data_IF_147553949444
#
_entry.id   IF_147553949444
#
_cell.length_a   1.000
_cell.length_b   1.000
_cell.length_c   1.000
_cell.angle_alpha   90.00
_cell.angle_beta   90.00
_cell.angle_gamma   90.00
#
_symmetry.space_group_name_H-M   'P 1'
#
loop_
_entity.id
_entity.type
_entity.pdbx_description
1 polymer ?
#
# COMPACT_ATOMS: atom_id res chain seq x y z
N UNK A 1 -6.03 16.07 -15.80
CA UNK A 1 -5.06 16.44 -16.29
C UNK A 1 -5.28 18.06 -15.53
N UNK A 2 -6.66 18.13 -15.19
CA UNK A 2 -6.07 19.81 -14.93
C UNK A 2 -6.38 19.90 -13.53
N UNK A 3 -6.53 19.21 -12.46
CA UNK A 3 -6.01 19.09 -11.40
C UNK A 3 -4.34 19.09 -11.12
N UNK A 4 -3.91 18.30 -12.31
CA UNK A 4 -2.21 18.31 -11.81
C UNK A 4 -1.85 19.48 -12.74
N UNK A 5 -2.08 20.46 -13.29
CA UNK A 5 -1.99 21.80 -13.88
C UNK A 5 -1.90 22.98 -12.48
N UNK A 6 -3.22 22.17 -11.83
CA UNK A 6 -3.31 23.62 -10.77
C UNK A 6 -2.46 23.26 -9.69
N UNK A 7 -1.81 21.83 -9.25
CA UNK A 7 -0.88 21.35 -8.37
C UNK A 7 0.65 22.51 -8.65
N UNK A 8 0.86 22.06 -10.41
CA UNK A 8 2.22 22.52 -10.86
C UNK A 8 2.05 24.18 -10.92
N UNK A 9 1.19 24.93 -10.71
CA UNK A 9 0.78 26.30 -10.57
C UNK A 9 1.16 26.47 -8.92
N UNK A 10 1.04 25.54 -8.22
CA UNK A 10 1.33 26.17 -6.89
C UNK A 10 -0.04 26.00 -5.82
N UNK A 11 -0.94 25.57 -6.44
CA UNK A 11 -2.15 25.54 -5.82
C UNK A 11 -2.42 24.14 -4.91
N UNK A 12 -2.61 24.50 -2.78
CA UNK A 12 -3.11 23.32 -2.99
C UNK A 12 -3.84 22.39 -2.89
N UNK A 13 -3.90 21.08 -2.31
CA UNK A 13 -4.40 20.03 -3.14
C UNK A 13 -5.98 20.13 -3.23
N UNK A 14 -6.59 20.89 -2.04
CA UNK A 14 -8.00 20.75 -1.80
C UNK A 14 -8.39 22.10 -2.88
N UNK A 15 -8.08 23.56 -3.01
CA UNK A 15 -8.01 24.23 -4.02
C UNK A 15 -8.29 23.59 -5.10
N UNK A 16 -7.42 22.79 -5.60
CA UNK A 16 -6.55 22.31 -6.91
C UNK A 16 -8.08 21.29 -7.46
N UNK A 17 -8.74 20.34 -6.48
CA UNK A 17 -9.80 19.74 -6.68
C UNK A 17 -11.37 20.63 -6.57
N UNK A 18 -11.41 21.84 -5.35
CA UNK A 18 -12.43 22.63 -5.82
C UNK A 18 -12.15 23.32 -6.85
N UNK A 19 -11.43 23.75 -7.70
CA UNK A 19 -11.24 24.83 -8.64
C UNK A 19 -11.03 23.52 -10.24
N UNK A 20 -11.97 22.51 -9.88
CA UNK A 20 -12.29 21.39 -11.06
C UNK A 20 -13.25 20.85 -10.84
N UNK A 21 -14.38 21.56 -9.82
CA UNK A 21 -15.27 21.01 -9.33
C UNK A 21 -15.54 19.54 -9.10
N UNK A 22 -14.30 18.61 -8.37
CA UNK A 22 -14.14 17.58 -7.88
C UNK A 22 -14.35 17.30 -6.34
N UNK A 23 -14.44 15.98 -6.00
CA UNK A 23 -14.68 15.78 -4.54
C UNK A 23 -13.63 14.39 -4.33
N UNK A 24 -12.55 14.00 -3.64
CA UNK A 24 -12.08 12.82 -3.17
C UNK A 24 -13.39 11.93 -3.03
N UNK A 25 -12.77 11.02 -3.88
CA UNK A 25 -13.98 9.71 -3.55
C UNK A 25 -13.67 8.15 -1.86
N UNK A 26 -13.48 9.21 -0.98
CA UNK A 26 -12.70 8.51 0.00
C UNK A 26 -13.44 7.02 0.38
N UNK A 27 -14.82 7.14 0.12
CA UNK A 27 -15.48 5.80 0.27
C UNK A 27 -15.26 4.70 -0.73
N UNK A 28 -14.54 5.17 -1.62
CA UNK A 28 -14.04 3.91 -2.54
C UNK A 28 -12.60 3.41 -2.00
N UNK A 29 -12.31 4.20 -1.22
CA UNK A 29 -10.94 3.68 -0.52
C UNK A 29 -11.02 2.22 0.90
N UNK A 30 -10.56 0.98 0.44
CA UNK A 30 -10.85 0.32 1.88
C UNK A 30 -10.07 0.19 2.58
N UNK A 31 -9.95 0.53 3.96
CA UNK A 31 -8.67 0.38 4.57
C UNK A 31 -8.20 -0.81 4.54
N UNK A 32 -6.49 -0.96 4.90
CA UNK A 32 -6.06 -2.49 4.36
C UNK A 32 -5.23 -2.88 5.77
N UNK A 33 -4.70 -1.85 6.26
CA UNK A 33 -3.60 -1.98 7.46
C UNK A 33 -2.92 -0.54 7.67
N UNK A 34 -2.28 -0.68 9.26
CA UNK A 34 -1.80 0.31 9.40
C UNK A 34 -0.66 0.02 9.57
N UNK A 35 0.91 0.74 9.46
CA UNK A 35 2.18 -0.34 9.97
C UNK A 35 2.92 1.11 10.36
N UNK A 36 3.97 0.98 11.26
CA UNK A 36 4.64 1.83 12.15
C UNK A 36 6.05 0.91 11.82
N UNK A 37 7.00 1.90 11.59
CA UNK A 37 8.63 1.45 11.64
C UNK A 37 8.78 0.90 12.43
N UNK A 38 9.68 0.06 12.50
CA UNK A 38 10.76 -0.47 13.68
C UNK A 38 11.13 0.62 14.28
N UNK A 39 11.55 1.11 15.91
CA UNK A 39 12.13 1.61 16.17
C UNK A 39 13.68 1.62 16.24
N UNK A 40 14.33 0.76 15.42
CA UNK A 40 15.81 0.35 15.79
C UNK A 40 15.95 1.06 14.00
N UNK A 41 14.96 1.88 13.33
CA UNK A 41 15.09 2.48 12.03
C UNK A 41 15.38 4.14 12.49
N UNK A 42 16.56 4.37 12.17
CA UNK A 42 16.63 6.22 11.93
C UNK A 42 15.37 6.87 11.57
N UNK A 43 15.06 6.69 10.65
CA UNK A 43 13.52 7.49 9.63
C UNK A 43 12.77 6.40 10.18
N UNK A 44 11.54 6.97 10.71
CA UNK A 44 9.97 6.49 10.96
C UNK A 44 8.81 6.71 10.23
N UNK A 45 8.05 6.27 9.94
CA UNK A 45 7.32 6.19 9.43
C UNK A 45 5.66 5.62 9.81
N UNK A 46 4.28 6.29 10.04
CA UNK A 46 3.50 5.58 10.31
C UNK A 46 2.48 5.86 9.24
N UNK A 47 2.34 4.58 8.44
CA UNK A 47 1.81 4.33 7.32
C UNK A 47 0.32 3.13 7.26
N UNK A 48 -0.42 3.97 6.43
CA UNK A 48 -1.95 3.69 6.37
C UNK A 48 -1.98 3.30 5.00
N UNK A 49 -2.19 1.96 4.46
CA UNK A 49 -2.53 1.31 3.68
C UNK A 49 -4.13 1.19 3.41
N UNK A 50 -4.16 1.99 2.10
CA UNK A 50 -5.87 1.65 1.64
C UNK A 50 -5.51 0.67 -0.24
N UNK A 51 -6.56 -0.06 -0.43
CA UNK A 51 -7.23 -0.25 -1.84
C UNK A 51 -8.03 0.01 -2.21
N UNK A 52 -8.29 0.47 -3.41
CA UNK A 52 -8.88 0.82 -4.03
C UNK A 52 -9.24 -0.13 -5.63
N UNK A 53 -10.11 -0.20 -6.09
CA UNK A 53 -10.45 -0.83 -7.81
C UNK A 53 -10.18 0.91 -8.58
N UNK A 54 -9.54 1.09 -9.30
CA UNK A 54 -9.25 1.74 -10.54
C UNK A 54 -10.36 1.76 -11.72
N UNK A 55 -10.58 2.84 -11.50
CA UNK A 55 -12.20 3.46 -12.27
C UNK A 55 -11.90 2.89 -13.85
N UNK A 56 -12.52 2.17 -14.81
CA UNK A 56 -12.20 2.42 -16.11
C UNK A 56 -11.32 3.29 -16.81
N UNK A 57 -10.92 3.39 -17.94
CA UNK A 57 -10.31 4.63 -18.94
C UNK A 57 -10.12 5.21 -18.12
N UNK A 58 -9.07 5.03 -17.21
CA UNK A 58 -8.04 5.79 -16.10
C UNK A 58 -6.59 5.44 -17.28
N UNK A 59 -5.86 6.70 -17.23
CA UNK A 59 -4.84 6.25 -17.84
C UNK A 59 -3.14 6.49 -16.68
N UNK A 60 -2.50 5.71 -16.63
CA UNK A 60 -1.58 6.04 -15.68
C UNK A 60 -0.56 7.06 -16.42
N UNK A 61 -0.27 8.28 -15.67
CA UNK A 61 0.61 9.02 -15.74
C UNK A 61 1.84 9.36 -14.66
N UNK A 62 2.70 8.96 -14.29
CA UNK A 62 4.00 9.21 -13.53
C UNK A 62 4.49 10.31 -13.03
N UNK A 63 4.14 10.80 -12.13
CA UNK A 63 5.19 11.94 -11.96
C UNK A 63 6.74 12.44 -12.83
N UNK A 64 7.14 13.04 -13.42
CA UNK A 64 8.41 13.12 -13.68
C UNK A 64 9.40 13.25 -12.65
N UNK A 65 10.36 12.79 -12.14
CA UNK A 65 11.19 12.76 -11.29
C UNK A 65 11.05 12.38 -9.69
N UNK A 66 9.57 11.70 -9.42
CA UNK A 66 9.76 11.12 -8.48
C UNK A 66 9.33 10.01 -8.70
N UNK A 67 8.91 9.18 -9.88
CA UNK A 67 8.88 7.89 -10.60
C UNK A 67 9.32 7.45 -11.65
N UNK A 68 11.04 6.72 -11.72
CA UNK A 68 11.33 6.38 -13.02
C UNK A 68 10.98 5.30 -13.86
N UNK A 69 10.27 4.54 -13.01
CA UNK A 69 9.43 3.42 -13.99
C UNK A 69 8.10 3.12 -13.30
N UNK A 70 7.39 2.51 -13.74
CA UNK A 70 6.09 2.04 -13.77
C UNK A 70 5.93 0.90 -14.59
N UNK A 71 5.01 -0.73 -14.33
CA UNK A 71 4.31 -1.19 -14.69
C UNK A 71 3.30 -2.14 -13.63
N UNK A 72 2.05 -2.14 -14.44
CA UNK A 72 1.22 -3.26 -13.90
C UNK A 72 1.39 -4.86 -13.93
N UNK A 73 1.86 -5.00 -12.16
CA UNK A 73 2.18 -6.55 -12.08
C UNK A 73 0.82 -7.17 -11.28
N UNK A 74 0.78 -8.56 -11.29
CA UNK A 74 0.07 -9.08 -10.31
C UNK A 74 1.32 -9.34 -9.05
N UNK A 75 0.13 -10.03 -8.23
CA UNK A 75 1.08 -9.35 -6.68
C UNK A 75 2.30 -10.69 -6.54
N UNK A 76 2.09 -11.99 -7.73
CA UNK A 76 3.17 -13.39 -7.39
C UNK A 76 4.00 -12.59 -8.45
N UNK A 77 3.99 -11.81 -9.39
CA UNK A 77 5.09 -11.45 -10.38
C UNK A 77 5.85 -10.35 -9.41
N UNK A 78 5.34 -9.41 -8.74
CA UNK A 78 6.13 -8.48 -8.28
C UNK A 78 6.64 -9.11 -6.79
N UNK A 79 6.15 -10.30 -6.19
CA UNK A 79 7.15 -11.18 -5.18
C UNK A 79 8.37 -11.53 -5.59
N UNK A 80 8.03 -12.63 -6.77
CA UNK A 80 8.79 -13.12 -7.57
C UNK A 80 10.32 -12.32 -8.35
N UNK A 81 10.00 -10.74 -8.72
CA UNK A 81 11.12 -10.56 -9.03
C UNK A 81 12.09 -10.23 -8.68
N UNK A 82 13.27 -10.41 -9.54
CA UNK A 82 14.22 -9.69 -8.95
C UNK A 82 14.45 -8.25 -9.15
N UNK A 83 13.96 -7.77 -10.10
CA UNK A 83 14.15 -6.23 -10.45
C UNK A 83 13.45 -5.41 -9.21
N UNK A 84 12.05 -6.02 -8.53
CA UNK A 84 11.75 -5.09 -7.70
C UNK A 84 11.61 -5.42 -6.15
N UNK A 85 12.32 -4.05 -6.05
CA UNK A 85 13.10 -4.52 -4.63
C UNK A 85 11.76 -4.15 -4.09
N UNK A 86 11.56 -5.03 -2.83
CA UNK A 86 10.17 -4.55 -2.22
C UNK A 86 10.77 -4.58 -0.46
N UNK A 87 10.05 -3.45 0.00
CA UNK A 87 10.13 -3.08 1.46
C UNK A 87 9.15 -4.26 2.00
N UNK A 88 9.42 -4.62 3.56
CA UNK A 88 8.78 -5.53 4.19
C UNK A 88 7.41 -5.66 4.08
N UNK A 89 7.12 -4.39 4.43
CA UNK A 89 5.33 -4.15 4.62
C UNK A 89 4.57 -3.91 3.01
N UNK A 90 5.87 -3.78 1.89
CA UNK A 90 5.06 -3.70 0.71
C UNK A 90 4.95 -5.73 -0.10
N UNK A 91 5.97 -5.68 0.75
CA UNK A 91 5.86 -7.44 0.52
C UNK A 91 4.29 -7.70 1.25
N UNK A 92 4.37 -8.06 2.41
CA UNK A 92 2.96 -8.12 3.14
C UNK A 92 2.14 -7.79 2.51
N UNK A 93 1.79 -6.71 2.22
CA UNK A 93 0.09 -6.45 1.46
C UNK A 93 0.41 -7.23 -0.25
N UNK A 94 1.23 -7.04 -0.51
CA UNK A 94 1.76 -7.86 -2.02
C UNK A 94 1.03 -9.39 -1.51
N UNK A 95 1.51 -10.02 -0.83
CA UNK A 95 0.86 -11.75 -0.09
C UNK A 95 -0.55 -11.86 0.10
N UNK A 96 -0.95 -10.61 1.29
CA UNK A 96 -2.53 -10.41 1.40
C UNK A 96 -3.73 -10.04 0.08
N UNK A 97 -2.90 -9.47 -0.95
CA UNK A 97 -3.41 -9.16 -2.55
C UNK A 97 -3.53 -10.58 -2.74
N UNK A 98 -2.49 -10.86 -3.27
CA UNK A 98 -2.10 -12.63 -3.53
C UNK A 98 -3.18 -13.44 -3.02
N UNK A 99 -3.30 -13.71 -1.72
CA UNK A 99 -4.00 -14.41 -0.79
C UNK A 99 -5.21 -14.80 -1.65
N UNK A 100 -5.73 -13.54 -2.86
CA UNK A 100 -7.34 -13.86 -2.95
C UNK A 100 -7.56 -13.36 -4.71
N UNK A 101 -7.99 -14.46 -5.50
CA UNK A 101 -7.81 -14.00 -6.63
C UNK A 101 -9.37 -13.20 -7.13
N UNK A 102 -9.67 -12.68 -6.55
CA UNK A 102 -11.22 -11.78 -6.81
C UNK A 102 -10.77 -10.37 -5.97
N UNK A 103 -10.28 -9.56 -6.53
CA UNK A 103 -10.37 -7.94 -5.95
C UNK A 103 -11.60 -7.57 -5.36
N UNK A 104 -12.92 -7.63 -5.97
CA UNK A 104 -14.33 -7.13 -5.11
C UNK A 104 -14.31 -8.32 -3.76
N UNK A 105 -14.06 -9.74 -3.39
CA UNK A 105 -14.02 -10.36 -2.55
C UNK A 105 -12.98 -10.15 -1.48
N UNK A 106 -11.74 -9.65 -1.94
CA UNK A 106 -10.74 -9.28 -1.06
C UNK A 106 -11.24 -7.83 -0.58
N UNK A 107 -11.98 -7.00 -1.42
CA UNK A 107 -12.20 -5.54 -1.19
C UNK A 107 -13.47 -5.59 0.14
N UNK A 108 -14.66 -6.72 -0.52
CA UNK A 108 -15.77 -6.95 0.19
C UNK A 108 -15.30 -7.70 1.75
N UNK A 109 -14.57 -7.99 1.54
CA UNK A 109 -13.73 -8.71 3.22
C UNK A 109 -13.05 -7.70 4.32
N UNK A 110 -12.46 -7.34 3.45
CA UNK A 110 -11.51 -5.76 4.33
C UNK A 110 -12.45 -4.94 5.01
N UNK A 111 -13.60 -3.91 4.48
CA UNK A 111 -14.69 -3.08 4.91
C UNK A 111 -15.31 -4.14 5.93
N UNK A 112 -15.82 -4.94 5.98
CA UNK A 112 -16.35 -5.89 7.05
C UNK A 112 -15.43 -6.36 7.92
N UNK A 113 -13.79 -6.22 7.92
CA UNK A 113 -13.08 -6.48 9.03
C UNK A 113 -13.63 -5.33 9.84
N UNK A 114 -12.88 -5.26 11.37
CA UNK A 114 -12.60 -4.31 12.13
C UNK A 114 -11.06 -3.77 12.25
N UNK A 115 -11.41 -2.72 12.62
CA UNK A 115 -9.78 -1.99 12.44
C UNK A 115 -9.07 -2.93 13.25
N UNK A 116 -7.58 -3.11 12.89
CA UNK A 116 -6.50 -3.91 13.14
C UNK A 116 -6.09 -2.99 14.19
N UNK A 117 -5.36 -3.44 15.52
CA UNK A 117 -3.99 -2.56 16.07
C UNK A 117 -3.13 -2.31 14.57
N UNK A 118 -2.03 -1.21 15.07
CA UNK A 118 -1.16 -1.23 14.08
C UNK A 118 -0.29 -2.20 14.31
N UNK A 119 0.67 -2.48 12.91
CA UNK A 119 1.53 -3.72 12.99
C UNK A 119 3.35 -2.86 13.18
N UNK A 120 3.72 -2.97 13.99
CA UNK A 120 5.15 -2.58 14.14
C UNK A 120 6.24 -3.83 13.92
N UNK A 121 6.90 -3.75 12.97
CA UNK A 121 7.79 -5.02 13.13
C UNK A 121 9.20 -4.68 14.32
N UNK A 122 9.67 -5.88 13.96
CA UNK A 122 10.73 -5.65 15.18
C UNK A 122 12.02 -6.22 14.24
N UNK A 123 12.97 -5.52 14.34
CA UNK A 123 14.47 -5.74 13.69
C UNK A 123 14.93 -6.71 15.41
N UNK A 124 15.56 -8.17 14.43
CA UNK A 124 15.97 -9.07 15.40
C UNK A 124 17.19 -9.35 14.80
N UNK A 125 18.31 -10.53 15.89
CA UNK A 125 19.51 -10.50 14.91
C UNK A 125 18.97 -11.90 15.52
N UNK A 126 19.08 -13.03 14.20
CA UNK A 126 19.45 -14.24 14.03
C UNK A 126 20.55 -14.70 14.76
N UNK A 127 20.21 -16.41 15.00
CA UNK A 127 21.44 -16.73 15.41
C UNK A 127 22.73 -17.35 14.56
N UNK A 128 22.20 -17.17 13.34
CA UNK A 128 23.63 -17.46 12.24
C UNK A 128 23.99 -15.90 11.72
N UNK A 129 23.98 -14.77 12.49
CA UNK A 129 23.92 -13.41 12.71
C UNK A 129 23.49 -12.64 11.03
N UNK A 130 22.41 -13.13 10.59
CA UNK A 130 21.55 -11.88 9.32
C UNK A 130 20.57 -11.48 10.52
N UNK A 131 20.12 -9.82 9.95
CA UNK A 131 19.09 -9.79 10.59
C UNK A 131 18.10 -9.91 9.92
N UNK A 132 16.60 -10.30 10.79
CA UNK A 132 15.61 -10.45 10.77
C UNK A 132 14.74 -9.82 10.81
N UNK A 133 13.99 -9.23 10.08
CA UNK A 133 12.00 -8.90 10.44
C UNK A 133 11.36 -9.44 10.56
N UNK A 134 10.55 -9.44 11.52
CA UNK A 134 9.54 -10.01 12.11
C UNK A 134 8.45 -9.26 13.03
N UNK A 135 7.31 -9.57 11.93
CA UNK A 135 5.91 -8.85 12.07
C UNK A 135 4.91 -9.64 12.87
N UNK A 136 4.03 -9.48 13.33
CA UNK A 136 3.07 -9.87 14.07
C UNK A 136 1.95 -9.52 12.97
N UNK A 137 1.84 -9.28 12.18
CA UNK A 137 0.63 -9.27 11.16
C UNK A 137 0.06 -10.45 10.87
N UNK A 138 -0.46 -11.63 11.82
CA UNK A 138 -1.28 -12.69 12.20
C UNK A 138 -2.49 -12.18 11.75
N UNK A 139 -3.02 -10.97 11.92
CA UNK A 139 -4.29 -10.44 11.74
C UNK A 139 -4.79 -10.27 10.45
N UNK A 140 -3.74 -10.09 9.47
CA UNK A 140 -3.55 -9.73 7.74
C UNK A 140 -3.84 -11.14 7.01
N UNK A 141 -3.43 -12.49 7.97
CA UNK A 141 -2.88 -13.41 7.48
C UNK A 141 -3.93 -14.20 8.08
N UNK A 142 -5.24 -14.84 7.97
CA UNK A 142 -5.88 -15.87 8.71
C UNK A 142 -5.23 -17.34 8.11
N UNK A 143 -4.77 -17.86 9.75
CA UNK A 143 -3.75 -18.82 9.71
C UNK A 143 -4.49 -19.59 8.22
N UNK A 144 -2.87 -19.96 7.66
CA UNK A 144 -2.83 -21.26 6.45
C UNK A 144 -3.38 -22.46 8.06
N UNK A 145 -4.77 -22.85 8.11
CA UNK A 145 -4.33 -24.44 8.61
C UNK A 145 -3.09 -25.31 8.32
N UNK A 146 -2.80 -25.92 9.33
CA UNK A 146 -1.54 -27.01 8.28
C UNK A 146 -2.29 -28.16 7.65
#
# INVERSE_FOLDING_TARGET
>A
ARVREALGRGLGFWSALAACDLDPAFDRLVFCTRWITPERVRRRFDTRFYLARLPGGQTIRPQPSEVVDWRWLTAGEAISSSEVELIHATRRILELVGSEGDASRLLARLRRRRETPPVMPRIVDAADGHVQVVDDATTLFPSRRP
#
